data_IF_632519253334
#
_entry.id   IF_632519253334
#
_cell.length_a   1.000
_cell.length_b   1.000
_cell.length_c   1.000
_cell.angle_alpha   90.00
_cell.angle_beta   90.00
_cell.angle_gamma   90.00
#
_symmetry.space_group_name_H-M   'P 1'
#
loop_
_entity.id
_entity.type
_entity.pdbx_description
1 polymer ?
#
# COMPACT_ATOMS: atom_id res chain seq x y z
N UNK A 1 2.77 7.83 -11.79
CA UNK A 1 1.61 7.66 -11.09
C UNK A 1 1.04 8.93 -10.28
N UNK A 2 -0.57 9.36 -10.84
CA UNK A 2 -0.92 10.43 -10.38
C UNK A 2 -1.58 10.47 -8.72
N UNK A 3 -1.24 11.36 -8.00
CA UNK A 3 -1.85 11.28 -6.78
C UNK A 3 -2.00 12.70 -6.23
N UNK A 4 -2.81 13.20 -5.47
CA UNK A 4 -2.98 14.33 -4.78
C UNK A 4 -3.26 13.99 -3.36
N UNK A 5 -2.07 15.59 -3.21
CA UNK A 5 -1.44 15.92 -1.81
C UNK A 5 -2.78 16.36 -0.85
N UNK A 6 -3.50 15.71 0.47
CA UNK A 6 -4.56 15.88 1.11
C UNK A 6 -4.30 16.32 2.21
N UNK A 7 -3.29 16.38 2.64
CA UNK A 7 -2.28 17.43 3.82
C UNK A 7 -1.00 16.94 3.91
N UNK A 8 -0.10 18.07 4.48
CA UNK A 8 1.40 18.02 4.16
C UNK A 8 2.04 18.87 5.42
N UNK A 9 2.71 18.61 6.10
CA UNK A 9 3.78 18.88 7.49
C UNK A 9 5.41 18.39 6.80
N UNK A 10 6.39 18.98 8.12
CA UNK A 10 7.50 19.20 7.47
C UNK A 10 8.03 17.62 7.35
N UNK A 11 7.65 16.90 7.94
CA UNK A 11 8.14 15.49 7.76
C UNK A 11 6.79 14.20 7.54
N UNK A 12 5.89 14.70 6.88
CA UNK A 12 4.59 13.82 6.58
C UNK A 12 3.65 14.61 5.54
N UNK A 13 3.43 13.37 5.00
CA UNK A 13 2.41 14.40 3.76
C UNK A 13 1.48 13.28 3.61
N UNK A 14 0.10 13.08 3.72
CA UNK A 14 -0.64 12.23 3.31
C UNK A 14 -1.32 12.29 1.94
N UNK A 15 -1.52 11.57 0.99
CA UNK A 15 -1.76 11.54 -0.37
C UNK A 15 -3.11 10.39 -0.46
N UNK A 16 -3.45 10.85 -1.56
CA UNK A 16 -4.88 10.43 -2.28
C UNK A 16 -4.40 9.68 -3.32
N UNK A 17 -4.45 8.22 -3.59
CA UNK A 17 -3.56 7.72 -4.34
C UNK A 17 -4.15 6.41 -5.62
N UNK A 18 -4.67 6.18 -6.45
CA UNK A 18 -5.33 5.78 -7.43
C UNK A 18 -5.67 4.13 -7.14
N UNK A 19 -4.94 3.56 -6.03
CA UNK A 19 -5.18 2.49 -5.83
C UNK A 19 -5.56 2.10 -4.56
N UNK A 20 -6.25 0.75 -4.08
CA UNK A 20 -7.47 0.82 -3.04
C UNK A 20 -5.95 0.03 -1.90
N UNK A 21 -5.82 0.68 -0.30
CA UNK A 21 -5.10 -0.07 0.57
C UNK A 21 -5.77 -1.24 1.11
N UNK A 22 -4.99 -2.52 0.30
CA UNK A 22 -5.64 -3.51 1.14
C UNK A 22 -4.03 -4.13 2.02
N UNK A 23 -4.37 -5.66 2.89
CA UNK A 23 -3.03 -5.75 3.17
C UNK A 23 -2.27 -6.09 2.37
N UNK A 24 -2.29 -7.05 1.25
CA UNK A 24 -1.60 -7.18 0.35
C UNK A 24 -0.88 -5.85 -0.72
N UNK A 25 -1.40 -4.87 -0.05
CA UNK A 25 -0.79 -3.63 -0.67
C UNK A 25 -0.02 -3.15 0.45
N UNK A 26 -0.30 -3.30 1.62
CA UNK A 26 0.73 -2.65 2.73
C UNK A 26 2.21 -3.39 2.85
N UNK A 27 2.07 -4.51 3.09
CA UNK A 27 2.81 -5.30 2.75
C UNK A 27 3.71 -5.18 1.32
N UNK A 28 3.72 -4.77 0.25
CA UNK A 28 3.97 -4.82 -0.78
C UNK A 28 4.58 -3.58 -0.55
N UNK A 29 3.90 -2.61 -0.18
CA UNK A 29 4.84 -0.81 0.45
C UNK A 29 6.32 -1.12 1.40
N UNK A 30 5.54 -1.68 2.38
CA UNK A 30 6.63 -2.37 2.94
C UNK A 30 8.21 -2.54 2.62
N UNK A 31 7.57 -3.67 1.91
CA UNK A 31 8.68 -4.63 1.36
C UNK A 31 9.39 -3.80 0.25
N UNK A 32 9.10 -2.50 -0.42
CA UNK A 32 9.33 -1.72 -0.92
C UNK A 32 9.87 -0.47 -0.44
N UNK A 33 9.87 -0.15 0.61
CA UNK A 33 10.33 1.10 1.19
C UNK A 33 11.69 0.93 1.75
N UNK A 34 11.99 -0.25 1.45
CA UNK A 34 13.38 -0.56 2.09
C UNK A 34 14.36 -0.28 1.02
N UNK A 35 14.29 0.54 -0.22
CA UNK A 35 14.76 0.43 -1.04
C UNK A 35 14.96 2.46 -1.10
N UNK A 36 14.11 2.81 -0.16
CA UNK A 36 14.07 4.00 0.18
C UNK A 36 14.37 4.67 2.04
N UNK A 37 15.47 4.69 2.53
CA UNK A 37 15.39 4.91 3.82
C UNK A 37 15.29 5.90 4.24
N UNK A 38 15.23 7.17 3.24
CA UNK A 38 14.70 8.71 4.01
C UNK A 38 12.91 8.14 4.23
N UNK A 39 12.33 7.27 3.89
CA UNK A 39 10.89 6.92 4.46
C UNK A 39 10.65 6.04 5.77
N UNK A 40 10.45 6.13 6.34
CA UNK A 40 10.65 6.23 7.93
C UNK A 40 9.05 4.93 8.24
N UNK A 41 7.92 5.43 7.42
CA UNK A 41 6.79 4.95 7.80
C UNK A 41 5.98 5.29 6.66
N UNK A 42 4.93 4.31 6.46
CA UNK A 42 4.23 4.31 5.33
C UNK A 42 3.31 3.90 6.18
N UNK A 43 1.50 4.43 6.01
CA UNK A 43 0.25 4.05 6.64
C UNK A 43 -0.77 3.91 5.89
N UNK A 44 -0.95 2.75 5.30
CA UNK A 44 -2.39 2.61 3.94
C UNK A 44 -3.68 2.69 5.18
N UNK A 45 -4.58 3.35 4.41
CA UNK A 45 -6.02 3.46 5.23
C UNK A 45 -6.36 2.65 4.38
N UNK A 46 -6.96 1.67 5.51
CA UNK A 46 -7.13 0.19 5.08
C UNK A 46 -8.41 0.63 4.31
N UNK A 47 -8.81 -0.25 3.12
CA UNK A 47 -9.99 -0.38 2.71
C UNK A 47 -9.37 1.12 1.45
N UNK A 48 -8.95 2.30 1.78
CA UNK A 48 -9.23 3.33 0.83
C UNK A 48 -8.46 3.97 0.45
N UNK A 49 -8.15 4.60 -0.11
CA UNK A 49 -7.05 5.23 -1.19
C UNK A 49 -6.19 6.27 -0.58
N UNK A 50 -6.10 6.50 0.50
CA UNK A 50 -5.25 7.16 1.02
C UNK A 50 -4.00 6.36 1.58
N UNK A 51 -2.83 7.44 1.62
CA UNK A 51 -1.27 6.65 2.44
C UNK A 51 -0.95 7.97 2.76
N UNK A 52 -0.67 7.76 4.49
CA UNK A 52 0.12 8.75 4.90
C UNK A 52 2.20 8.35 4.75
N UNK A 53 3.10 8.93 4.05
CA UNK A 53 4.31 8.57 4.26
C UNK A 53 4.74 9.68 5.63
N UNK A 54 5.41 9.15 6.42
CA UNK A 54 6.96 9.48 7.11
C UNK A 54 8.14 9.59 6.72
N UNK A 55 8.60 11.38 6.56
CA UNK A 55 9.61 11.01 5.86
C UNK A 55 11.23 11.80 6.66
N UNK A 56 12.06 12.03 6.37
CA UNK A 56 13.54 12.63 7.17
C UNK A 56 13.36 14.03 6.53
N UNK A 57 13.29 15.19 7.50
CA UNK A 57 13.57 16.58 7.07
C UNK A 57 13.98 16.90 5.59
N UNK A 58 13.35 17.33 4.94
CA UNK A 58 13.83 17.48 3.42
C UNK A 58 13.73 16.47 2.33
N UNK A 59 13.48 15.39 2.99
CA UNK A 59 13.36 14.25 1.94
C UNK A 59 11.85 14.33 1.69
N UNK A 60 11.22 14.93 1.14
CA UNK A 60 9.96 14.63 0.88
C UNK A 60 10.07 14.18 -0.34
N UNK A 61 10.73 14.50 -1.54
CA UNK A 61 11.19 13.38 -2.55
C UNK A 61 11.10 12.63 -2.75
N UNK A 62 11.64 11.89 -2.00
CA UNK A 62 11.68 10.59 -1.81
C UNK A 62 10.30 9.70 -1.84
N UNK A 63 9.37 10.63 -1.44
CA UNK A 63 8.04 9.87 -1.35
C UNK A 63 7.62 9.50 -2.76
N UNK A 64 7.80 10.22 -3.66
CA UNK A 64 7.40 10.99 -5.08
C UNK A 64 8.24 9.48 -6.17
N UNK A 65 9.37 9.66 -5.47
CA UNK A 65 10.59 8.48 -6.64
C UNK A 65 10.08 7.20 -5.87
N UNK A 66 9.21 6.89 -4.98
CA UNK A 66 8.92 6.05 -4.44
C UNK A 66 8.17 5.33 -4.69
N UNK A 67 6.53 6.55 -5.31
CA UNK A 67 5.71 6.18 -5.94
C UNK A 67 5.77 5.49 -7.56
N UNK A 68 6.85 6.43 -7.81
CA UNK A 68 7.15 6.26 -9.37
C UNK A 68 8.03 4.61 -9.27
N UNK A 69 8.37 3.91 -8.31
CA UNK A 69 9.36 3.21 -8.18
C UNK A 69 8.30 1.82 -8.66
N UNK A 70 6.77 1.85 -8.12
CA UNK A 70 6.16 0.97 -7.68
C UNK A 70 5.76 0.74 -8.90
N UNK A 71 5.82 -0.97 -9.17
CA UNK A 71 5.17 -1.48 -10.87
C UNK A 71 3.18 -1.41 -10.02
N UNK A 72 2.43 -0.72 -10.99
CA UNK A 72 1.40 -0.47 -11.66
C UNK A 72 0.65 -2.07 -11.74
N UNK A 73 1.04 -3.15 -12.31
CA UNK A 73 0.58 -4.28 -12.48
C UNK A 73 0.54 -5.30 -11.04
N UNK A 74 1.47 -5.19 -10.55
CA UNK A 74 1.87 -5.60 -9.25
C UNK A 74 0.65 -5.04 -7.65
N UNK A 75 1.20 -3.45 -8.02
CA UNK A 75 -0.56 -3.07 -6.98
C UNK A 75 -1.70 -3.00 -7.71
N UNK A 76 -2.15 -3.67 -8.79
CA UNK A 76 -3.27 -4.21 -9.52
C UNK A 76 -3.53 -5.39 -9.17
N UNK A 77 -2.74 -6.61 -8.88
CA UNK A 77 -2.87 -7.67 -8.16
C UNK A 77 -3.25 -7.08 -7.00
N UNK A 78 -2.25 -6.90 -5.94
CA UNK A 78 -2.52 -6.53 -4.91
C UNK A 78 -3.73 -5.93 -4.51
N UNK A 79 -4.34 -4.96 -4.95
CA UNK A 79 -5.80 -4.43 -4.20
C UNK A 79 -6.98 -5.40 -4.61
N UNK A 80 -6.11 -5.90 -5.40
CA UNK A 80 -7.74 -7.52 -5.84
C UNK A 80 -7.38 -8.66 -4.82
N UNK A 81 -6.59 -8.97 -3.82
CA UNK A 81 -6.02 -10.01 -3.21
C UNK A 81 -7.21 -9.56 -1.87
N UNK A 82 -7.48 -8.04 -1.62
CA UNK A 82 -8.15 -8.27 -0.68
C UNK A 82 -9.83 -8.57 -0.79
N UNK A 83 -10.02 -8.88 -2.22
CA UNK A 83 -11.49 -9.28 -2.14
C UNK A 83 -11.69 -10.76 -1.81
N UNK A 84 -10.81 -11.25 -2.74
CA UNK A 84 -9.91 -12.99 -2.04
C UNK A 84 -10.25 -13.23 -1.01
N UNK A 85 -9.78 -12.56 -0.09
CA UNK A 85 -9.13 -12.80 1.44
C UNK A 85 -10.51 -12.31 2.00
N UNK A 86 -11.55 -11.54 1.48
CA UNK A 86 -12.80 -11.31 2.49
C UNK A 86 -13.87 -12.55 2.11
N UNK A 87 -13.26 -12.84 1.36
CA UNK A 87 -14.51 -14.19 0.63
C UNK A 87 -14.26 -15.75 1.38
N UNK A 88 -12.89 -15.85 1.61
CA UNK A 88 -12.50 -16.92 1.98
C UNK A 88 -12.78 -16.27 3.69
N UNK A 89 -13.88 -16.94 4.11
CA UNK A 89 -14.13 -16.86 5.38
C UNK A 89 -13.84 -18.23 5.72
N UNK A 90 -13.81 -18.07 5.99
CA UNK A 90 -13.56 -19.29 6.41
C UNK A 90 -13.79 -20.66 5.79
N UNK A 91 -13.96 -20.89 5.77
CA UNK A 91 -14.45 -21.68 5.25
C UNK A 91 -14.13 -22.55 4.24
N UNK A 92 -14.29 -22.04 3.59
CA UNK A 92 -14.22 -22.41 3.02
C UNK A 92 -12.99 -22.12 2.38
N UNK A 93 -12.93 -21.70 2.53
CA UNK A 93 -12.17 -21.42 2.35
C UNK A 93 -11.43 -22.09 2.17
N UNK A 94 -11.35 -21.85 2.52
CA UNK A 94 -10.91 -22.42 2.83
C UNK A 94 -10.32 -22.28 1.96
N UNK A 95 -10.94 -22.76 1.52
CA UNK A 95 -10.60 -23.31 1.02
C UNK A 95 -9.80 -22.98 0.54
N UNK A 96 -10.13 -22.70 0.10
CA UNK A 96 -9.29 -22.01 -0.47
C UNK A 96 -8.83 -21.73 -0.48
N UNK A 97 -8.94 -21.45 -0.35
CA UNK A 97 -8.34 -21.14 -0.03
C UNK A 97 -8.13 -21.32 0.46
N UNK A 98 -8.46 -21.45 0.62
CA UNK A 98 -8.09 -21.87 0.55
C UNK A 98 -7.38 -22.24 0.57
N UNK A 99 -7.36 -22.28 -0.34
CA UNK A 99 -6.81 -21.72 -0.24
C UNK A 99 -6.01 -21.76 -0.01
N UNK A 100 -6.55 -21.51 0.05
CA UNK A 100 -6.33 -20.88 0.23
C UNK A 100 -5.89 -21.23 0.53
N UNK A 101 -6.23 -21.26 1.05
CA UNK A 101 -5.97 -21.17 1.33
C UNK A 101 -5.91 -22.07 1.87
N UNK A 102 -6.32 -22.04 1.41
CA UNK A 102 -6.37 -22.41 1.94
C UNK A 102 -6.19 -22.55 2.08
N UNK A 103 -6.50 -22.57 1.49
CA UNK A 103 -6.01 -22.84 1.84
C UNK A 103 -5.76 -22.90 1.91
#
# INVERSE_FOLDING_TARGET
MKVTIKAQSKNRVRLEVPFRCTAAVQLYLEEEKRLFPEITQIICYKDEKHIAFTFETGHESSVYRFLDHLEVTTLNEKQRDFTVDAQVTPVDIVVSHIYRKLV
#
